data_IF_224459985148
#
_entry.id   IF_224459985148
#
_cell.length_a   1.000
_cell.length_b   1.000
_cell.length_c   1.000
_cell.angle_alpha   90.00
_cell.angle_beta   90.00
_cell.angle_gamma   90.00
#
_symmetry.space_group_name_H-M   'P 1'
#
loop_
_entity.id
_entity.type
_entity.pdbx_description
1 polymer ?
#
# COMPACT_ATOMS: atom_id res chain seq x y z
N UNK A 1 25.55 -26.05 -5.12
CA UNK A 1 25.05 -25.04 -5.89
C UNK A 1 26.52 -24.22 -5.51
N UNK A 2 27.40 -24.78 -6.30
CA UNK A 2 28.71 -23.69 -6.40
C UNK A 2 28.92 -22.72 -7.02
N UNK A 3 29.58 -21.70 -6.43
CA UNK A 3 30.29 -20.53 -7.52
C UNK A 3 30.43 -18.94 -7.54
N UNK A 4 29.64 -18.56 -6.64
CA UNK A 4 29.62 -16.99 -6.10
C UNK A 4 30.25 -16.19 -5.50
N UNK A 5 31.29 -15.64 -5.83
CA UNK A 5 32.25 -14.91 -4.66
C UNK A 5 31.15 -14.20 -3.88
N UNK A 6 31.86 -14.08 -2.46
CA UNK A 6 30.98 -13.33 -1.50
C UNK A 6 30.36 -11.78 -1.83
N UNK A 7 31.23 -11.06 -2.74
CA UNK A 7 30.71 -9.52 -3.28
C UNK A 7 29.55 -9.76 -4.32
N UNK A 8 29.53 -11.17 -5.36
CA UNK A 8 28.45 -10.97 -5.81
C UNK A 8 27.57 -11.35 -5.38
N UNK A 9 27.21 -11.93 -4.49
CA UNK A 9 26.33 -12.81 -3.59
C UNK A 9 25.84 -10.83 -3.12
N UNK A 10 26.97 -10.57 -2.49
CA UNK A 10 25.99 -9.29 -1.85
C UNK A 10 25.16 -8.40 -3.06
N UNK A 11 25.84 -8.10 -4.66
CA UNK A 11 25.62 -7.35 -5.50
C UNK A 11 24.15 -8.16 -5.69
N UNK A 12 23.75 -9.10 -5.49
CA UNK A 12 22.43 -9.91 -6.16
C UNK A 12 21.52 -9.48 -4.76
N UNK A 13 22.07 -9.65 -3.79
CA UNK A 13 20.97 -9.51 -2.45
C UNK A 13 20.85 -7.76 -2.64
N UNK A 14 21.83 -7.37 -2.82
CA UNK A 14 21.09 -5.61 -2.75
C UNK A 14 20.04 -5.17 -4.09
N UNK A 15 20.42 -5.85 -5.34
CA UNK A 15 19.94 -6.04 -6.04
C UNK A 15 18.30 -5.80 -5.84
N UNK A 16 18.19 -7.38 -5.49
CA UNK A 16 16.84 -8.15 -4.54
C UNK A 16 15.80 -7.11 -3.71
N UNK A 17 16.80 -6.11 -2.70
CA UNK A 17 16.52 -5.67 -2.21
C UNK A 17 15.55 -4.47 -2.88
N UNK A 18 16.39 -3.87 -3.70
CA UNK A 18 15.97 -2.63 -4.63
C UNK A 18 14.66 -3.00 -5.44
N UNK A 19 14.67 -3.94 -5.80
CA UNK A 19 13.37 -5.08 -6.90
C UNK A 19 12.39 -4.56 -5.36
N UNK A 20 12.28 -5.17 -4.14
CA UNK A 20 11.59 -5.19 -3.43
C UNK A 20 11.32 -3.73 -3.26
N UNK A 21 11.70 -2.81 -3.14
CA UNK A 21 11.27 -1.54 -2.50
C UNK A 21 10.84 -0.91 -3.87
N UNK A 22 11.05 -1.12 -4.99
CA UNK A 22 10.75 -0.69 -6.22
C UNK A 22 9.14 -1.31 -5.91
N UNK A 23 8.81 -2.73 -5.87
CA UNK A 23 7.19 -3.10 -5.82
C UNK A 23 6.86 -2.51 -4.72
N UNK A 24 7.05 -2.29 -3.53
CA UNK A 24 6.61 -1.79 -2.48
C UNK A 24 6.17 -0.41 -2.84
N UNK A 25 7.06 0.53 -3.22
CA UNK A 25 6.54 2.30 -3.96
C UNK A 25 5.56 1.98 -5.08
N UNK A 26 5.44 0.90 -6.03
CA UNK A 26 4.43 0.97 -7.12
C UNK A 26 3.13 0.18 -6.30
N UNK A 27 3.17 -0.51 -5.16
CA UNK A 27 1.92 -0.98 -4.98
C UNK A 27 1.32 0.73 -3.72
N UNK A 28 2.14 1.52 -3.42
CA UNK A 28 1.79 2.39 -2.66
C UNK A 28 1.17 3.62 -3.51
N UNK A 29 1.71 3.67 -4.62
CA UNK A 29 1.47 4.51 -5.73
C UNK A 29 -0.13 4.15 -6.41
N UNK A 30 -0.48 2.32 -6.40
CA UNK A 30 -1.55 2.40 -6.90
C UNK A 30 -2.68 2.46 -5.35
N UNK A 31 -2.44 2.63 -4.43
CA UNK A 31 -2.81 3.24 -3.25
C UNK A 31 -3.57 4.41 -3.33
N UNK A 32 -2.77 4.82 -3.62
CA UNK A 32 -2.83 6.55 -3.90
C UNK A 32 -3.58 7.46 -4.79
N UNK A 33 -3.25 6.26 -6.00
CA UNK A 33 -4.38 6.21 -7.41
C UNK A 33 -6.14 5.78 -6.99
N UNK A 34 -6.11 4.97 -6.70
CA UNK A 34 -7.38 4.77 -5.93
C UNK A 34 -7.77 5.29 -4.66
N UNK A 35 -7.40 6.50 -4.09
CA UNK A 35 -7.64 6.80 -3.21
C UNK A 35 -7.90 7.95 -3.71
N UNK A 36 -7.58 8.77 -4.32
CA UNK A 36 -7.33 10.14 -5.13
C UNK A 36 -9.08 9.73 -5.62
N UNK A 37 -9.16 8.42 -6.79
CA UNK A 37 -10.31 8.18 -7.12
C UNK A 37 -11.68 8.33 -6.51
N UNK A 38 -11.35 7.63 -5.15
CA UNK A 38 -12.83 7.40 -3.93
C UNK A 38 -12.40 8.84 -3.89
N UNK A 39 -11.91 10.17 -3.51
CA UNK A 39 -12.39 11.24 -3.10
C UNK A 39 -12.61 11.82 -4.12
N UNK A 40 -12.61 11.62 -5.61
CA UNK A 40 -12.84 12.36 -6.80
C UNK A 40 -14.82 12.30 -6.85
N UNK A 41 -14.95 10.76 -6.68
CA UNK A 41 -16.34 10.34 -6.37
C UNK A 41 -17.06 10.70 -5.34
N UNK A 42 -16.66 11.18 -4.33
CA UNK A 42 -16.99 11.66 -3.04
C UNK A 42 -17.49 12.86 -3.36
N UNK A 43 -16.19 13.91 -3.87
CA UNK A 43 -16.89 15.08 -4.12
C UNK A 43 -17.81 15.37 -5.02
N UNK A 44 -17.68 14.39 -6.27
CA UNK A 44 -18.97 14.23 -6.90
C UNK A 44 -20.64 14.66 -6.25
N UNK A 45 -20.26 13.27 -5.23
CA UNK A 45 -21.72 12.76 -4.83
C UNK A 45 -22.14 14.34 -4.01
N UNK A 46 -21.07 15.02 -3.02
CA UNK A 46 -21.58 16.35 -2.25
C UNK A 46 -21.89 17.14 -3.02
N UNK A 47 -21.43 17.48 -4.32
CA UNK A 47 -21.59 18.86 -5.46
C UNK A 47 -22.94 18.37 -5.82
N UNK A 48 -23.33 17.50 -6.18
CA UNK A 48 -25.04 16.73 -6.26
C UNK A 48 -25.65 16.32 -5.12
N UNK A 49 -25.64 17.19 -4.39
CA UNK A 49 -26.60 16.60 -3.26
C UNK A 49 -27.88 16.99 -2.95
N UNK A 50 -28.62 15.80 -3.02
CA UNK A 50 -29.93 16.80 -3.24
C UNK A 50 -30.92 16.37 -1.64
N UNK A 51 -31.04 17.10 -1.01
CA UNK A 51 -32.01 16.94 0.35
C UNK A 51 -33.30 16.31 0.12
N UNK A 52 -33.95 16.47 -0.98
CA UNK A 52 -35.20 15.46 -1.14
C UNK A 52 -35.13 15.03 -2.41
N UNK A 53 -33.82 14.24 -2.58
CA UNK A 53 -33.37 13.00 -3.21
C UNK A 53 -34.30 11.65 -2.87
N UNK A 54 -34.76 10.93 -4.20
CA UNK A 54 -35.50 9.61 -3.92
C UNK A 54 -35.19 8.90 -3.07
N UNK A 55 -35.70 8.00 -1.67
CA UNK A 55 -35.39 6.72 -0.78
C UNK A 55 -34.18 5.78 -1.42
N UNK A 56 -34.03 5.61 -2.70
CA UNK A 56 -33.26 4.32 -3.03
C UNK A 56 -31.56 5.19 -3.61
N UNK A 57 -32.01 6.63 -3.98
CA UNK A 57 -30.83 7.69 -3.81
C UNK A 57 -29.75 7.67 -3.19
N UNK A 58 -30.95 7.90 -1.74
CA UNK A 58 -30.38 8.37 0.03
C UNK A 58 -29.40 6.61 0.78
N UNK A 59 -30.19 5.70 -0.20
CA UNK A 59 -29.20 4.29 0.21
C UNK A 59 -28.40 4.30 -0.10
N UNK A 60 -28.37 4.49 -1.52
CA UNK A 60 -27.11 4.08 -2.35
C UNK A 60 -26.15 4.87 -2.15
N UNK A 61 -26.26 6.48 -1.93
CA UNK A 61 -25.52 7.11 -1.02
C UNK A 61 -24.59 6.55 0.50
N UNK A 62 -25.96 6.07 1.18
CA UNK A 62 -25.27 5.68 2.13
C UNK A 62 -24.33 4.24 1.85
N UNK A 63 -24.66 3.49 0.87
CA UNK A 63 -24.14 2.26 0.65
C UNK A 63 -22.72 3.08 0.35
N UNK A 64 -22.25 4.04 -0.44
CA UNK A 64 -21.44 4.16 -1.19
C UNK A 64 -20.25 4.89 0.35
N UNK A 65 -20.90 5.61 1.27
CA UNK A 65 -20.01 6.12 2.31
C UNK A 65 -19.57 4.47 3.19
N UNK A 66 -20.57 3.98 3.19
CA UNK A 66 -20.06 2.60 4.15
C UNK A 66 -18.92 1.30 3.46
N UNK A 67 -19.24 1.15 2.25
CA UNK A 67 -17.89 0.83 1.18
C UNK A 67 -16.79 1.98 1.13
N UNK A 68 -17.17 2.99 0.68
CA UNK A 68 -15.62 3.69 0.72
C UNK A 68 -15.21 3.71 1.93
N UNK A 69 -15.53 3.96 3.42
CA UNK A 69 -14.95 4.02 4.95
C UNK A 69 -14.21 2.05 4.79
N UNK A 70 -14.75 1.54 4.23
CA UNK A 70 -14.17 0.18 4.73
C UNK A 70 -12.87 0.08 3.52
N UNK A 71 -13.28 0.48 2.44
CA UNK A 71 -11.78 0.51 1.15
C UNK A 71 -10.53 1.28 1.64
N UNK A 72 -11.34 3.16 1.70
CA UNK A 72 -10.01 3.63 2.77
C UNK A 72 -9.37 2.98 3.52
N UNK A 73 -10.25 2.62 4.45
CA UNK A 73 -9.62 1.81 6.10
C UNK A 73 -8.33 0.71 5.23
N UNK A 74 -8.89 0.24 4.52
CA UNK A 74 -7.94 -0.97 3.87
C UNK A 74 -6.81 -0.11 3.47
N UNK A 75 -6.64 0.60 2.50
CA UNK A 75 -5.78 1.15 1.74
C UNK A 75 -4.99 2.26 2.61
N UNK A 76 -5.27 2.57 3.28
CA UNK A 76 -4.87 3.40 4.72
C UNK A 76 -3.92 1.93 5.61
N UNK A 77 -4.12 1.13 6.17
CA UNK A 77 -3.95 -0.11 6.78
C UNK A 77 -2.38 -0.58 5.65
N UNK A 78 -2.73 -0.56 4.36
CA UNK A 78 -1.65 -1.02 3.49
C UNK A 78 -0.66 0.11 3.71
N UNK A 79 -0.78 2.07 3.47
CA UNK A 79 0.15 2.87 3.75
C UNK A 79 0.21 3.05 4.29
N UNK A 80 -0.01 2.38 5.98
CA UNK A 80 0.89 3.03 7.34
C UNK A 80 2.22 2.41 7.45
N UNK A 81 2.86 3.32 8.05
CA UNK A 81 4.27 2.73 7.84
C UNK A 81 4.23 1.94 9.17
N UNK A 82 4.64 0.61 9.00
CA UNK A 82 4.48 -0.29 10.41
C UNK A 82 5.99 -0.44 10.43
N UNK A 83 6.14 0.82 11.78
CA UNK A 83 7.21 1.05 12.79
C UNK A 83 7.60 0.05 13.41
N UNK A 84 6.57 -1.07 14.02
CA UNK A 84 6.99 -1.98 15.20
C UNK A 84 7.31 -3.66 14.90
N UNK A 85 7.83 -3.74 14.03
CA UNK A 85 8.79 -4.87 13.80
C UNK A 85 10.28 -4.31 13.54
N UNK A 86 11.10 -3.34 13.63
CA UNK A 86 12.43 -3.41 13.44
C UNK A 86 12.96 -3.37 14.64
N UNK A 87 13.08 -4.42 15.32
CA UNK A 87 13.75 -5.07 16.73
C UNK A 87 14.85 -5.68 16.02
N UNK A 88 15.25 -6.01 15.17
CA UNK A 88 16.42 -6.73 14.59
C UNK A 88 17.04 -5.47 13.97
N UNK A 89 18.56 -5.13 14.65
CA UNK A 89 19.34 -3.86 14.16
C UNK A 89 20.05 -4.92 13.22
N UNK A 90 19.39 -4.33 11.83
CA UNK A 90 20.20 -4.26 10.21
C UNK A 90 21.22 -3.75 10.01
N UNK A 91 22.42 -3.61 9.73
CA UNK A 91 22.97 -2.30 9.11
C UNK A 91 22.47 -1.93 7.92
N UNK A 92 21.90 -2.28 7.25
CA UNK A 92 21.33 -1.85 5.77
C UNK A 92 19.73 -1.16 6.14
N UNK A 93 19.07 -1.02 7.36
CA UNK A 93 18.25 -0.65 7.50
C UNK A 93 18.08 1.03 8.46
N UNK A 94 16.94 1.60 8.01
CA UNK A 94 17.36 2.87 9.18
C UNK A 94 17.82 3.37 10.42
N UNK A 95 17.38 2.04 11.10
CA UNK A 95 17.52 2.48 12.58
C UNK A 95 18.49 1.91 12.63
N UNK A 96 19.41 1.64 12.05
CA UNK A 96 21.25 1.11 11.89
C UNK A 96 21.85 1.94 11.75
N UNK A 97 21.67 2.89 11.03
CA UNK A 97 22.68 3.99 10.63
C UNK A 97 23.12 4.79 11.79
N UNK A 98 22.47 4.77 13.00
CA UNK A 98 22.48 5.68 14.05
C UNK A 98 24.08 4.34 14.83
N UNK A 99 23.25 3.73 14.70
CA UNK A 99 24.23 1.92 15.44
C UNK A 99 25.49 1.52 15.29
N UNK A 100 25.40 2.11 14.23
CA UNK A 100 27.09 0.99 13.25
C UNK A 100 28.07 2.38 12.76
N UNK A 101 29.26 2.60 13.37
CA UNK A 101 30.01 3.37 12.94
C UNK A 101 30.44 2.44 11.28
N UNK A 102 30.66 3.73 10.21
CA UNK A 102 30.53 3.91 8.93
C UNK A 102 31.99 2.86 8.50
N UNK A 103 32.70 2.26 9.53
CA UNK A 103 34.10 1.71 8.98
C UNK A 103 33.71 -0.12 8.84
N UNK A 104 33.67 -0.36 7.73
CA UNK A 104 33.74 -1.55 7.17
C UNK A 104 34.90 -2.70 7.27
N UNK A 105 35.46 -1.94 7.79
CA UNK A 105 37.03 -2.50 7.78
C UNK A 105 37.47 -3.85 8.55
N UNK A 106 37.02 -4.97 7.88
CA UNK A 106 37.52 -6.02 8.19
C UNK A 106 36.44 -7.42 8.61
N UNK A 107 35.34 -6.78 8.46
CA UNK A 107 34.29 -7.61 8.41
C UNK A 107 34.02 -8.97 7.46
N UNK A 108 33.37 -9.69 8.10
CA UNK A 108 33.27 -11.08 7.39
C UNK A 108 31.93 -10.89 6.14
N UNK A 109 32.20 -11.09 4.75
CA UNK A 109 31.02 -11.59 4.11
C UNK A 109 30.24 -12.06 4.14
N UNK A 110 30.05 -13.58 4.98
CA UNK A 110 29.27 -14.11 5.19
C UNK A 110 28.03 -13.54 6.44
N UNK A 111 28.55 -12.30 6.94
CA UNK A 111 27.56 -11.77 8.10
C UNK A 111 26.74 -10.42 7.29
N UNK A 112 27.84 -10.08 6.27
CA UNK A 112 27.04 -8.92 5.40
C UNK A 112 26.08 -9.39 4.66
N UNK A 113 26.13 -11.01 4.14
CA UNK A 113 24.95 -11.87 3.36
C UNK A 113 23.99 -11.68 4.19
N UNK A 114 24.24 -12.43 5.58
CA UNK A 114 22.94 -12.85 6.45
C UNK A 114 22.21 -11.86 6.35
N UNK A 115 23.01 -11.01 7.16
CA UNK A 115 21.99 -9.18 7.32
C UNK A 115 21.25 -8.88 6.06
N UNK A 116 21.73 -8.88 5.08
CA UNK A 116 21.12 -8.18 3.51
C UNK A 116 20.06 -9.30 3.40
N UNK A 117 20.09 -10.58 4.14
CA UNK A 117 19.09 -11.88 3.23
C UNK A 117 17.64 -11.46 4.45
N UNK A 118 18.21 -11.47 5.60
CA UNK A 118 17.18 -11.07 6.35
C UNK A 118 16.02 -9.46 6.01
N UNK A 119 17.15 -8.55 5.37
CA UNK A 119 16.26 -7.47 4.98
C UNK A 119 15.56 -7.95 3.67
N UNK A 120 15.74 -8.69 3.13
CA UNK A 120 15.33 -9.07 1.63
C UNK A 120 13.73 -9.88 2.44
N UNK A 121 13.75 -10.90 3.34
CA UNK A 121 12.54 -11.45 3.79
C UNK A 121 12.00 -10.39 4.46
N UNK A 122 12.34 -9.59 5.51
CA UNK A 122 11.32 -8.61 5.76
C UNK A 122 10.59 -7.97 5.01
N UNK A 123 10.96 -7.22 3.92
CA UNK A 123 10.49 -6.67 3.03
C UNK A 123 9.64 -7.51 1.86
N UNK A 124 10.11 -8.42 1.90
CA UNK A 124 8.47 -9.57 1.15
C UNK A 124 7.98 -9.92 1.79
N UNK A 125 7.64 -9.80 2.91
CA UNK A 125 6.91 -10.16 4.19
C UNK A 125 5.71 -8.63 4.70
N UNK A 126 6.44 -7.60 4.08
CA UNK A 126 6.33 -6.32 4.16
C UNK A 126 5.10 -6.21 3.15
N UNK A 127 5.73 -6.48 1.47
CA UNK A 127 5.06 -6.65 0.36
C UNK A 127 4.26 -7.43 0.58
N UNK A 128 3.99 -8.18 0.54
CA UNK A 128 2.49 -9.58 0.64
C UNK A 128 1.71 -9.31 1.94
N UNK A 129 1.94 -8.66 2.89
CA UNK A 129 0.71 -7.86 3.68
C UNK A 129 0.25 -6.50 2.92
N UNK A 130 0.98 -5.95 2.44
CA UNK A 130 0.47 -4.97 1.94
C UNK A 130 0.17 -4.90 0.94
N UNK A 131 0.35 -5.95 -0.21
CA UNK A 131 -0.42 -6.63 -1.31
C UNK A 131 -1.94 -7.45 -1.08
N UNK A 132 -2.12 -8.33 -0.36
CA UNK A 132 -3.05 -8.61 0.47
C UNK A 132 -3.95 -7.34 1.15
N UNK A 133 -4.15 -6.63 1.83
CA UNK A 133 -4.79 -5.77 2.43
C UNK A 133 -5.21 -4.97 0.78
N UNK A 134 -4.65 -4.58 -0.47
CA UNK A 134 -4.97 -4.16 -1.27
C UNK A 134 -6.04 -4.55 -2.09
N UNK A 135 -5.33 -6.10 -2.68
CA UNK A 135 -6.31 -6.78 -3.17
C UNK A 135 -7.80 -6.95 -2.21
N UNK A 136 -7.87 -7.35 -1.07
CA UNK A 136 -9.00 -7.33 -0.25
C UNK A 136 -9.66 -6.17 -0.35
N UNK A 137 -9.30 -4.43 -0.12
CA UNK A 137 -9.97 -3.62 -0.59
C UNK A 137 -10.18 -3.05 -2.11
N UNK A 138 -9.95 -3.94 -2.68
CA UNK A 138 -11.23 -3.73 -4.44
C UNK A 138 -11.86 -4.06 -4.20
N UNK A 139 -12.58 -5.21 -3.63
CA UNK A 139 -13.90 -5.22 -4.25
C UNK A 139 -14.86 -4.46 -3.24
N UNK A 140 -14.41 -3.79 -2.17
CA UNK A 140 -15.19 -2.83 -1.85
C UNK A 140 -15.22 -1.04 -2.46
N UNK A 141 -13.91 -1.11 -3.07
CA UNK A 141 -13.82 -0.29 -3.65
C UNK A 141 -14.39 -0.11 -5.13
N UNK A 142 -15.11 -1.65 -5.66
CA UNK A 142 -15.68 -1.85 -6.92
C UNK A 142 -17.02 -1.65 -6.89
N UNK A 143 -17.36 -2.13 -5.35
CA UNK A 143 -19.09 -1.87 -4.62
C UNK A 143 -19.36 -0.25 -4.70
N UNK A 144 -18.38 0.78 -3.80
CA UNK A 144 -18.42 1.91 -3.70
C UNK A 144 -19.21 2.58 -5.27
N UNK A 145 -17.38 2.37 -6.58
CA UNK A 145 -18.03 3.23 -7.48
C UNK A 145 -18.97 2.67 -8.26
N UNK A 146 -19.88 1.16 -7.98
CA UNK A 146 -21.04 1.43 -8.63
C UNK A 146 -22.38 2.36 -7.67
N UNK A 147 -21.94 1.92 -6.74
CA UNK A 147 -23.13 2.69 -6.02
C UNK A 147 -22.98 4.42 -6.17
N UNK A 148 -21.41 4.60 -6.18
CA UNK A 148 -21.68 6.40 -6.61
C UNK A 148 -22.26 6.44 -8.25
N UNK A 149 -21.74 5.64 -9.15
CA UNK A 149 -22.29 5.78 -10.24
C UNK A 149 -23.81 5.79 -10.45
N UNK A 150 -24.73 4.91 -9.36
CA UNK A 150 -25.96 4.81 -9.34
C UNK A 150 -26.66 6.42 -8.69
N UNK A 151 -25.91 6.65 -7.84
CA UNK A 151 -26.30 7.89 -7.35
C UNK A 151 -26.03 8.92 -8.41
N UNK A 152 -25.25 8.82 -9.31
CA UNK A 152 -24.81 10.07 -10.55
C UNK A 152 -25.66 10.19 -11.56
N UNK A 153 -25.96 8.92 -12.24
CA UNK A 153 -26.72 8.69 -13.10
C UNK A 153 -28.19 8.72 -12.91
N UNK A 154 -28.70 8.65 -11.79
CA UNK A 154 -30.36 9.22 -11.35
C UNK A 154 -30.34 10.49 -11.15
N UNK A 155 -29.24 11.10 -11.35
CA UNK A 155 -29.59 12.85 -11.36
C UNK A 155 -30.43 13.42 -12.48
N UNK A 156 -30.42 12.96 -13.68
CA UNK A 156 -31.29 13.28 -14.75
C UNK A 156 -32.28 13.08 -14.57
N UNK A 157 -32.98 11.85 -13.99
CA UNK A 157 -34.32 11.62 -13.67
C UNK A 157 -34.99 12.68 -12.89
N UNK A 158 -34.28 13.60 -11.49
CA UNK A 158 -35.00 14.05 -11.06
C UNK A 158 -35.13 15.45 -10.88
N UNK A 159 -34.96 16.61 -12.37
CA UNK A 159 -35.19 17.81 -12.92
C UNK A 159 -36.57 17.64 -14.14
N UNK A 160 -36.90 16.13 -14.04
CA UNK A 160 -38.08 16.53 -14.81
C UNK A 160 -39.48 16.48 -14.37
#
# INVERSE_FOLDING_TARGET
MNGLSPVEQLSVTLTTVSSFQDTIRHADTKATILLTLQGSLAASIVANWNPHASPPVMICAAMFVCFATVSCVRFAVALRPRTDGLVVANRFGFVSVSAYPATCDGMDARRLQQDAWQLAVLLAEIAKIKHRHVLAGMPWLGASAIAALTVVSKWPDLLQ
#
